data_IF_347236392676
#
_entry.id   IF_347236392676
#
_cell.length_a   1.000
_cell.length_b   1.000
_cell.length_c   1.000
_cell.angle_alpha   90.00
_cell.angle_beta   90.00
_cell.angle_gamma   90.00
#
_symmetry.space_group_name_H-M   'P 1'
#
loop_
_entity.id
_entity.type
_entity.pdbx_description
1 polymer ?
#
# COMPACT_ATOMS: atom_id res chain seq x y z
N UNK A 1 11.99 2.60 -5.00
CA UNK A 1 12.40 0.64 -4.20
C UNK A 1 13.39 0.86 -2.91
N UNK A 2 13.43 -0.74 -2.84
CA UNK A 2 13.80 -0.63 -1.30
C UNK A 2 15.09 -1.95 -1.19
N UNK A 3 15.82 -2.22 -0.37
CA UNK A 3 16.76 -3.37 0.11
C UNK A 3 15.78 -4.08 1.34
N UNK A 4 15.26 -5.33 0.91
CA UNK A 4 14.81 -6.19 2.04
C UNK A 4 15.49 -7.06 1.96
N UNK A 5 15.89 -7.88 3.17
CA UNK A 5 16.52 -8.83 3.47
C UNK A 5 18.14 -9.36 2.54
N UNK A 6 18.17 -7.97 1.58
CA UNK A 6 19.61 -8.06 0.66
C UNK A 6 19.13 -8.09 -0.69
N UNK A 7 17.80 -8.23 -1.02
CA UNK A 7 16.88 -8.30 -1.98
C UNK A 7 16.47 -6.86 -2.52
N UNK A 8 16.05 -6.29 -3.71
CA UNK A 8 15.45 -5.14 -4.38
C UNK A 8 14.15 -5.68 -4.13
N UNK A 9 13.24 -5.06 -3.19
CA UNK A 9 11.74 -5.13 -3.52
C UNK A 9 10.92 -3.54 -4.21
N UNK A 10 9.83 -3.69 -5.01
CA UNK A 10 9.50 -3.00 -5.77
C UNK A 10 8.33 -2.78 -5.14
N UNK A 11 7.78 -1.26 -5.40
CA UNK A 11 6.15 -0.82 -5.50
C UNK A 11 5.47 -0.23 -6.82
N UNK A 12 4.15 -0.19 -6.64
CA UNK A 12 3.60 0.53 -7.89
C UNK A 12 4.39 2.07 -8.24
N UNK A 13 4.64 2.78 -6.61
CA UNK A 13 5.55 3.79 -7.84
C UNK A 13 6.46 3.12 -8.36
N UNK A 14 7.88 2.77 -7.87
CA UNK A 14 8.68 2.45 -9.19
C UNK A 14 8.31 2.11 -10.27
N UNK A 15 6.94 1.30 -10.24
CA UNK A 15 6.88 0.40 -11.81
C UNK A 15 6.21 1.96 -12.38
N UNK A 16 5.38 2.90 -11.54
CA UNK A 16 4.84 4.11 -12.63
C UNK A 16 6.22 4.83 -12.77
N UNK A 17 7.14 5.41 -11.61
CA UNK A 17 8.87 6.04 -11.85
C UNK A 17 9.29 5.20 -12.94
N UNK A 18 8.69 4.08 -13.26
CA UNK A 18 10.26 3.00 -14.28
C UNK A 18 9.35 3.56 -15.63
N UNK A 19 8.29 3.78 -15.81
CA UNK A 19 7.18 3.96 -16.92
C UNK A 19 7.14 5.28 -17.50
N UNK A 20 7.53 6.33 -16.61
CA UNK A 20 7.70 7.95 -16.61
C UNK A 20 9.13 8.09 -17.19
N UNK A 21 10.08 7.23 -16.43
CA UNK A 21 11.26 7.74 -17.18
C UNK A 21 12.37 6.49 -16.63
N UNK A 22 13.03 5.95 -17.45
CA UNK A 22 14.06 4.14 -16.98
C UNK A 22 15.10 4.94 -16.52
N UNK A 23 15.69 6.11 -17.15
CA UNK A 23 16.66 6.93 -16.01
C UNK A 23 16.70 6.85 -14.61
N UNK A 24 15.30 7.39 -14.60
CA UNK A 24 15.35 7.33 -12.96
C UNK A 24 15.11 6.14 -12.05
N UNK A 25 14.86 4.62 -12.72
CA UNK A 25 14.99 3.46 -11.76
C UNK A 25 17.12 2.96 -11.66
N UNK A 26 17.75 3.44 -12.74
CA UNK A 26 18.97 3.32 -12.66
C UNK A 26 19.67 4.14 -11.98
N UNK A 27 19.23 5.64 -11.53
CA UNK A 27 19.73 6.43 -10.29
C UNK A 27 18.89 5.88 -8.88
N UNK A 28 17.66 5.66 -8.96
CA UNK A 28 17.34 4.32 -7.72
C UNK A 28 18.33 3.12 -7.53
N UNK A 29 19.00 2.61 -8.47
CA UNK A 29 19.33 1.04 -8.22
C UNK A 29 20.83 2.03 -7.64
N UNK A 30 21.71 2.63 -8.36
CA UNK A 30 22.48 3.62 -7.66
C UNK A 30 22.43 4.22 -6.09
N UNK A 31 21.45 4.52 -5.61
CA UNK A 31 21.18 4.93 -4.45
C UNK A 31 21.60 3.98 -3.32
N UNK A 32 20.20 2.87 -4.08
CA UNK A 32 20.91 1.20 -3.08
C UNK A 32 21.78 0.90 -2.88
N UNK A 33 23.37 0.88 -3.85
CA UNK A 33 24.13 0.65 -3.81
C UNK A 33 24.95 1.89 -2.93
N UNK A 34 24.51 2.48 -2.35
CA UNK A 34 25.00 4.05 -2.13
C UNK A 34 26.30 4.51 -3.51
N UNK A 35 25.84 4.65 -4.55
CA UNK A 35 26.49 5.18 -5.47
C UNK A 35 26.25 6.45 -5.92
N UNK A 36 24.56 6.79 -5.46
CA UNK A 36 24.13 8.10 -5.82
C UNK A 36 23.88 8.22 -4.20
N UNK A 37 23.61 9.61 -4.22
CA UNK A 37 22.77 10.21 -2.96
C UNK A 37 20.99 10.66 -3.69
N UNK A 38 20.07 10.53 -2.20
CA UNK A 38 18.80 10.92 -2.57
C UNK A 38 18.53 12.12 -2.30
N UNK A 39 18.26 13.18 -3.27
CA UNK A 39 18.38 14.68 -2.64
C UNK A 39 16.97 14.56 -1.68
N UNK A 40 17.93 15.10 -0.44
CA UNK A 40 16.94 15.62 0.56
C UNK A 40 16.52 16.51 0.21
N UNK A 41 15.08 16.69 0.34
CA UNK A 41 14.31 18.01 0.05
C UNK A 41 13.21 18.03 1.12
N UNK A 42 13.35 18.75 2.22
CA UNK A 42 12.06 19.22 3.21
C UNK A 42 11.09 19.70 2.26
N UNK A 43 9.96 19.58 1.57
CA UNK A 43 9.42 19.96 1.51
C UNK A 43 7.75 20.28 2.30
N UNK A 44 7.35 21.56 2.70
CA UNK A 44 6.49 21.76 3.77
C UNK A 44 4.86 21.24 2.53
N UNK A 45 4.82 21.59 1.43
CA UNK A 45 3.63 21.29 0.46
C UNK A 45 3.59 20.07 0.40
N UNK A 46 4.65 19.26 0.84
CA UNK A 46 4.18 17.59 -0.04
C UNK A 46 4.43 17.17 1.78
N UNK A 47 4.50 17.39 2.46
CA UNK A 47 4.15 16.72 4.09
C UNK A 47 2.60 17.03 4.29
N UNK A 48 1.91 18.71 4.00
CA UNK A 48 0.87 18.88 4.58
C UNK A 48 -0.02 18.07 2.75
N UNK A 49 0.23 17.67 1.93
CA UNK A 49 -0.58 16.63 0.97
C UNK A 49 -0.77 15.26 1.47
N UNK A 50 0.06 14.95 1.96
CA UNK A 50 0.63 13.86 2.81
C UNK A 50 -0.54 13.79 4.18
N UNK A 51 -0.48 14.47 5.20
CA UNK A 51 -1.03 14.54 5.90
C UNK A 51 -2.54 14.98 5.73
N UNK A 52 -3.27 15.38 4.49
CA UNK A 52 -4.55 15.59 3.79
C UNK A 52 -5.06 14.45 3.44
N UNK A 53 -4.30 13.60 2.96
CA UNK A 53 -4.29 12.39 2.24
C UNK A 53 -5.00 11.33 3.66
N UNK A 54 -4.13 10.92 4.43
CA UNK A 54 -4.26 10.83 5.76
C UNK A 54 -5.67 11.13 6.07
N UNK A 55 -5.97 12.19 6.62
CA UNK A 55 -7.05 12.58 7.08
C UNK A 55 -8.54 12.28 6.24
N UNK A 56 -8.20 11.80 5.05
CA UNK A 56 -9.32 11.49 3.53
C UNK A 56 -9.49 10.29 4.15
N UNK A 57 -8.11 9.27 4.10
CA UNK A 57 -8.58 8.07 4.51
C UNK A 57 -9.06 7.79 5.42
N UNK A 58 -8.46 8.42 6.87
CA UNK A 58 -9.67 8.68 8.19
C UNK A 58 -10.68 8.93 8.65
N UNK A 59 -11.28 9.47 6.99
CA UNK A 59 -12.76 10.75 7.60
C UNK A 59 -13.30 9.35 6.38
N UNK A 60 -12.85 8.48 5.26
CA UNK A 60 -13.34 7.23 4.47
C UNK A 60 -13.90 6.24 5.29
N UNK A 61 -12.91 5.58 6.36
CA UNK A 61 -12.72 5.07 7.56
C UNK A 61 -13.75 5.07 8.75
N UNK A 62 -14.16 6.41 8.69
CA UNK A 62 -15.13 6.97 10.04
C UNK A 62 -16.45 6.41 9.08
N UNK A 63 -16.50 6.74 7.74
CA UNK A 63 -17.76 6.79 7.25
C UNK A 63 -18.13 5.23 7.07
N UNK A 64 -17.32 4.35 6.67
CA UNK A 64 -17.88 2.84 6.91
C UNK A 64 -17.90 2.43 8.40
N UNK A 65 -17.65 2.82 9.18
CA UNK A 65 -18.14 2.51 10.79
C UNK A 65 -19.21 2.76 11.22
N UNK A 66 -19.62 4.01 10.55
CA UNK A 66 -20.71 4.97 11.01
C UNK A 66 -22.09 3.89 9.84
N UNK A 67 -21.69 3.52 9.37
CA UNK A 67 -22.48 2.75 8.23
C UNK A 67 -22.72 1.12 8.84
N UNK A 68 -22.22 1.12 10.24
CA UNK A 68 -22.29 -0.21 10.50
C UNK A 68 -21.55 -1.51 10.38
N UNK A 69 -20.47 -1.22 9.21
CA UNK A 69 -19.34 -2.48 9.26
C UNK A 69 -18.34 -2.48 9.96
N UNK A 70 -18.02 -3.63 9.99
CA UNK A 70 -17.21 -4.04 11.04
C UNK A 70 -15.85 -4.00 10.45
N UNK A 71 -14.84 -3.10 10.90
CA UNK A 71 -13.30 -2.50 10.59
C UNK A 71 -12.32 -3.86 11.16
N UNK A 72 -11.63 -4.37 10.25
CA UNK A 72 -9.93 -5.31 10.67
C UNK A 72 -9.19 -4.17 10.15
N UNK A 73 -8.13 -3.75 11.66
CA UNK A 73 -6.88 -2.58 10.79
C UNK A 73 -5.77 -3.33 10.62
N UNK A 74 -5.29 -3.22 9.97
CA UNK A 74 -4.16 -3.84 9.55
C UNK A 74 -2.61 -3.18 10.67
N UNK A 75 -2.39 -2.93 11.74
CA UNK A 75 -1.34 -2.56 12.16
C UNK A 75 -0.28 -2.46 12.09
N UNK A 76 0.77 -1.58 11.45
CA UNK A 76 2.66 -2.44 11.99
C UNK A 76 2.99 -1.92 13.58
N UNK A 77 3.32 -3.49 13.15
CA UNK A 77 4.47 -3.57 14.62
C UNK A 77 5.04 -3.13 14.35
N UNK A 78 5.80 -1.44 15.33
CA UNK A 78 6.65 -0.73 15.49
C UNK A 78 7.78 -1.17 16.24
N UNK A 79 7.67 -2.35 17.50
CA UNK A 79 8.38 -2.84 18.33
C UNK A 79 9.48 -3.94 17.23
N UNK A 80 9.08 -4.65 16.17
CA UNK A 80 9.83 -5.14 14.97
C UNK A 80 10.60 -4.27 14.60
N UNK A 81 12.29 -4.26 14.34
CA UNK A 81 13.33 -3.31 13.77
C UNK A 81 13.51 -4.16 12.94
N UNK A 82 13.21 -5.01 11.97
CA UNK A 82 13.27 -5.91 10.83
C UNK A 82 12.48 -5.88 9.64
N UNK A 83 12.23 -5.14 8.64
CA UNK A 83 11.61 -4.45 7.57
C UNK A 83 10.46 -5.79 7.34
N UNK A 84 11.44 -6.61 6.88
CA UNK A 84 11.20 -8.04 6.12
C UNK A 84 10.06 -8.67 6.91
N UNK A 85 10.35 -8.80 8.04
CA UNK A 85 9.56 -9.74 9.07
C UNK A 85 7.79 -8.70 9.42
N UNK A 86 8.51 -7.33 9.54
CA UNK A 86 6.94 -6.14 9.47
C UNK A 86 5.90 -6.92 8.35
N UNK A 87 6.50 -6.68 7.37
CA UNK A 87 5.95 -7.12 6.08
C UNK A 87 5.32 -8.37 5.79
N UNK A 88 5.97 -9.20 5.89
CA UNK A 88 5.35 -10.63 6.16
C UNK A 88 4.23 -11.00 7.05
N UNK A 89 4.36 -10.17 7.97
CA UNK A 89 3.14 -10.40 9.36
C UNK A 89 2.24 -9.53 9.20
N UNK A 90 2.59 -8.40 8.68
CA UNK A 90 1.10 -7.35 8.13
C UNK A 90 0.50 -8.28 6.80
N UNK A 91 1.27 -8.90 5.87
CA UNK A 91 0.77 -9.67 5.02
C UNK A 91 -0.11 -11.04 5.87
N UNK A 92 0.40 -11.79 6.14
CA UNK A 92 -0.21 -13.24 7.04
C UNK A 92 -1.38 -12.01 7.85
N UNK A 93 -1.28 -10.99 8.65
CA UNK A 93 -2.71 -10.81 8.94
C UNK A 93 -3.42 -10.07 7.97
N UNK A 94 -3.24 -9.43 6.71
CA UNK A 94 -3.87 -9.37 5.83
C UNK A 94 -4.76 -10.43 5.33
N UNK A 95 -4.22 -11.52 5.09
CA UNK A 95 -4.49 -12.72 4.51
C UNK A 95 -5.87 -13.53 5.13
N UNK A 96 -5.21 -13.32 6.56
CA UNK A 96 -6.27 -13.65 7.39
C UNK A 96 -7.32 -13.11 7.89
N UNK A 97 -7.47 -11.79 7.55
CA UNK A 97 -8.70 -11.56 7.98
C UNK A 97 -9.50 -11.35 6.50
N UNK A 98 -8.84 -11.61 5.38
CA UNK A 98 -9.77 -12.22 3.94
C UNK A 98 -10.10 -13.62 4.15
N UNK A 99 -9.44 -14.68 4.51
CA UNK A 99 -10.27 -16.26 4.48
C UNK A 99 -11.07 -16.06 5.62
N UNK A 100 -11.08 -15.24 7.10
CA UNK A 100 -11.98 -14.92 8.33
C UNK A 100 -13.67 -13.91 7.54
N UNK A 101 -13.58 -13.59 6.22
CA UNK A 101 -14.36 -13.03 5.80
C UNK A 101 -14.89 -11.33 6.44
N UNK A 102 -14.08 -10.81 7.17
CA UNK A 102 -13.78 -9.43 7.42
C UNK A 102 -14.58 -8.28 6.23
N UNK A 103 -15.18 -7.47 7.16
CA UNK A 103 -16.07 -6.70 5.60
C UNK A 103 -15.91 -5.94 5.71
N UNK A 104 -14.83 -5.31 6.33
CA UNK A 104 -13.66 -3.78 5.76
C UNK A 104 -12.05 -4.50 6.34
N UNK A 105 -11.15 -4.50 5.66
CA UNK A 105 -9.81 -4.17 6.14
C UNK A 105 -8.73 -3.52 5.81
N UNK A 106 -8.80 -2.45 6.31
CA UNK A 106 -8.21 -0.81 6.29
C UNK A 106 -6.61 -0.94 6.55
N UNK A 107 -6.28 -0.49 5.63
CA UNK A 107 -4.23 -0.97 5.87
C UNK A 107 -3.62 -2.32 5.39
N UNK A 108 -4.64 -2.66 4.42
CA UNK A 108 -4.08 -4.44 3.65
C UNK A 108 -2.78 -4.19 2.73
N UNK A 109 -1.92 -4.99 3.82
CA UNK A 109 -0.45 -4.87 2.99
C UNK A 109 -0.68 -6.50 2.35
N UNK A 110 0.43 -6.44 1.32
CA UNK A 110 0.67 -7.36 0.11
C UNK A 110 1.94 -7.67 0.32
N UNK A 111 2.72 -8.25 0.04
CA UNK A 111 4.24 -8.71 -0.01
C UNK A 111 4.76 -9.86 -0.44
N UNK A 112 5.04 -10.49 -1.89
CA UNK A 112 5.52 -11.45 -1.86
C UNK A 112 7.09 -12.15 -1.82
N UNK A 113 8.04 -10.86 -1.17
CA UNK A 113 9.39 -10.64 -1.59
C UNK A 113 9.81 -10.28 -2.46
N UNK A 114 9.17 -10.09 -3.39
CA UNK A 114 10.02 -9.03 -4.49
C UNK A 114 8.96 -7.67 -4.72
N UNK A 115 7.62 -7.82 -4.32
CA UNK A 115 6.67 -6.79 -4.62
C UNK A 115 5.90 -6.26 -3.38
N UNK A 116 6.00 -5.13 -3.20
CA UNK A 116 5.18 -4.41 -2.16
C UNK A 116 3.75 -3.73 -2.66
N UNK A 117 2.99 -4.19 -1.79
CA UNK A 117 1.29 -3.54 -2.43
C UNK A 117 0.76 -2.87 -1.15
N UNK A 118 0.09 -1.68 -1.49
CA UNK A 118 -0.65 -0.94 -0.28
C UNK A 118 -1.78 -1.00 -0.73
N UNK A 119 -3.19 -1.61 -0.02
CA UNK A 119 -4.38 -0.70 -0.32
C UNK A 119 -5.17 -0.43 1.25
N UNK A 120 -5.70 0.75 0.48
CA UNK A 120 -6.22 1.44 1.85
C UNK A 120 -7.27 0.47 2.36
N UNK A 121 -8.08 0.42 1.47
CA UNK A 121 -9.10 -0.58 1.93
C UNK A 121 -9.68 -2.08 0.99
N UNK A 122 -9.39 -2.59 1.76
CA UNK A 122 -10.55 -4.06 1.05
C UNK A 122 -11.47 -4.13 1.41
N UNK A 123 -12.34 -3.77 0.49
CA UNK A 123 -14.44 -3.95 0.83
C UNK A 123 -14.60 -5.33 0.40
N UNK A 124 -15.38 -6.51 1.39
CA UNK A 124 -15.95 -7.45 1.47
C UNK A 124 -17.02 -7.42 -0.11
N UNK A 125 -17.23 -8.07 -0.69
CA UNK A 125 -18.40 -8.08 -1.86
C UNK A 125 -19.54 -9.71 -1.62
N UNK A 126 -20.24 -9.74 -2.29
CA UNK A 126 -20.81 -10.91 -1.97
C UNK A 126 -20.59 -11.78 -3.79
N UNK A 127 -19.33 -11.88 -3.94
CA UNK A 127 -18.70 -12.77 -5.28
C UNK A 127 -18.20 -13.74 -4.84
N UNK A 128 -18.25 -15.21 -5.22
CA UNK A 128 -17.95 -16.50 -5.18
C UNK A 128 -16.25 -15.90 -5.45
N UNK A 129 -14.98 -16.85 -4.54
CA UNK A 129 -14.01 -17.01 -5.29
C UNK A 129 -13.11 -18.01 -4.06
N UNK A 130 -12.21 -18.18 -4.34
CA UNK A 130 -11.07 -19.14 -3.30
C UNK A 130 -11.27 -19.06 -2.11
N UNK A 131 -11.58 -17.59 -1.52
CA UNK A 131 -12.28 -17.43 0.24
C UNK A 131 -13.60 -17.38 -0.16
N UNK A 132 -14.16 -18.51 -0.42
CA UNK A 132 -15.67 -19.10 -0.46
C UNK A 132 -16.79 -18.07 -0.82
N UNK A 133 -17.42 -17.89 -0.50
CA UNK A 133 -18.99 -17.28 -0.75
C UNK A 133 -18.51 -15.49 -1.04
N UNK A 134 -17.58 -14.68 -1.06
CA UNK A 134 -16.99 -13.83 -1.00
C UNK A 134 -16.04 -13.29 -1.70
N UNK A 135 -16.04 -12.53 -2.40
CA UNK A 135 -13.94 -11.91 -2.68
C UNK A 135 -14.11 -10.23 -2.59
N UNK A 136 -13.18 -9.46 -2.35
CA UNK A 136 -12.74 -8.18 -2.11
C UNK A 136 -12.36 -7.26 -3.36
N UNK A 137 -12.94 -5.94 -2.80
CA UNK A 137 -12.94 -5.34 -4.13
C UNK A 137 -11.42 -3.55 -3.47
N UNK A 138 -10.91 -3.52 -4.09
CA UNK A 138 -9.72 -2.60 -3.80
C UNK A 138 -10.06 -1.08 -3.79
N UNK A 139 -10.44 -0.37 -2.52
CA UNK A 139 -10.97 0.90 -2.41
C UNK A 139 -9.42 1.80 -2.01
N UNK A 140 -9.77 2.48 -2.92
CA UNK A 140 -7.77 3.85 -3.03
C UNK A 140 -8.44 5.07 -2.74
N UNK A 141 -8.51 5.39 -1.55
CA UNK A 141 -8.83 7.01 -1.32
C UNK A 141 -7.72 7.89 -1.54
N UNK A 142 -8.20 8.96 -2.91
CA UNK A 142 -7.16 10.11 -3.58
C UNK A 142 -7.85 11.07 -2.80
N UNK A 143 -6.98 12.67 -2.60
CA UNK A 143 -7.55 13.75 -2.77
C UNK A 143 -7.44 14.21 -3.89
N UNK A 144 -7.07 13.46 -5.24
CA UNK A 144 -7.81 13.70 -6.41
C UNK A 144 -9.08 13.32 -6.86
N UNK A 145 -9.59 14.45 -7.09
CA UNK A 145 -10.88 14.32 -8.11
C UNK A 145 -11.35 13.55 -9.32
N UNK A 146 -10.07 13.21 -9.85
CA UNK A 146 -10.30 12.58 -11.30
C UNK A 146 -9.01 11.47 -10.89
N UNK A 147 -9.98 9.94 -11.90
CA UNK A 147 -8.57 9.06 -11.98
C UNK A 147 -7.21 9.47 -12.34
N UNK A 148 -5.74 9.45 -12.42
CA UNK A 148 -4.77 9.20 -13.43
C UNK A 148 -4.23 7.79 -13.29
N UNK A 149 -4.18 7.82 -14.85
CA UNK A 149 -3.79 6.41 -15.57
C UNK A 149 -2.39 5.72 -14.14
N UNK A 150 -2.10 6.10 -14.10
CA UNK A 150 -0.79 5.97 -12.83
C UNK A 150 -1.63 4.86 -11.52
N UNK A 151 -2.66 5.59 -11.28
CA UNK A 151 -3.59 4.76 -10.25
C UNK A 151 -3.89 3.39 -10.55
N UNK A 152 -4.67 3.66 -11.79
CA UNK A 152 -4.88 1.92 -12.61
C UNK A 152 -3.14 1.22 -12.48
N UNK A 153 -2.66 2.01 -12.68
CA UNK A 153 -1.85 0.45 -12.63
C UNK A 153 -1.31 0.30 -11.54
N UNK A 154 -1.21 1.63 -10.47
CA UNK A 154 -0.89 0.83 -8.74
C UNK A 154 -1.83 0.39 -8.38
N UNK A 155 -3.30 0.06 -9.31
CA UNK A 155 -4.40 -0.90 -8.79
C UNK A 155 -3.89 -2.15 -9.02
N UNK A 156 -3.28 -2.59 -10.17
CA UNK A 156 -3.12 -3.57 -11.12
C UNK A 156 -1.78 -4.57 -10.88
N UNK A 157 -0.85 -3.61 -10.23
CA UNK A 157 0.57 -4.43 -9.85
C UNK A 157 0.48 -4.65 -8.24
#
# INVERSE_FOLDING_TARGET
>A
MQLIDGQPVYSATDLVGYLECEHLTQVERAALHGLAQRPQREDIEIDLIAKRGYAHEQRYLANLRGAGRQVTEIVKDDTLTDRGTQLRQAETETIAAMQRGADVIFQATFFDGTWIGYADFLLRVPAPSDLGEWSYEVADTKLARSPKASAILQMCS
#
